data_IF_773470965744
#
_entry.id   IF_773470965744
#
_cell.length_a   1.000
_cell.length_b   1.000
_cell.length_c   1.000
_cell.angle_alpha   90.00
_cell.angle_beta   90.00
_cell.angle_gamma   90.00
#
_symmetry.space_group_name_H-M   'P 1'
#
loop_
_entity.id
_entity.type
_entity.pdbx_description
1 polymer ?
#
# COMPACT_ATOMS: atom_id res chain seq x y z
N UNK A 1 11.15 -14.00 -6.95
CA UNK A 1 11.84 -13.46 -7.80
C UNK A 1 10.23 -12.18 -8.69
N UNK A 2 10.28 -10.91 -8.61
CA UNK A 2 9.43 -10.46 -8.78
C UNK A 2 9.00 -9.96 -10.73
N UNK A 3 10.74 -9.90 -11.41
CA UNK A 3 10.30 -9.46 -12.42
C UNK A 3 10.05 -11.37 -13.56
N UNK A 4 10.16 -12.12 -12.63
CA UNK A 4 9.45 -13.70 -13.26
C UNK A 4 7.80 -13.51 -12.49
N UNK A 5 7.38 -13.00 -11.93
CA UNK A 5 6.19 -12.72 -11.36
C UNK A 5 4.93 -12.08 -12.22
N UNK A 6 5.92 -10.75 -12.95
CA UNK A 6 5.43 -9.58 -14.11
C UNK A 6 5.35 -10.68 -15.05
N UNK A 7 6.04 -11.62 -15.91
CA UNK A 7 6.04 -12.06 -16.90
C UNK A 7 4.80 -13.52 -17.02
N UNK A 8 4.94 -13.80 -15.69
CA UNK A 8 3.61 -15.16 -15.68
C UNK A 8 2.07 -14.47 -15.12
N UNK A 9 2.23 -12.64 -14.72
CA UNK A 9 0.90 -12.00 -15.24
C UNK A 9 0.15 -11.62 -16.15
N UNK A 10 1.41 -11.02 -16.89
CA UNK A 10 1.33 -10.94 -18.62
C UNK A 10 0.54 -12.12 -19.10
N UNK A 11 1.30 -12.90 -19.01
CA UNK A 11 0.85 -14.32 -19.87
C UNK A 11 -0.64 -14.46 -19.42
N UNK A 12 -0.71 -14.32 -18.31
CA UNK A 12 -2.24 -14.77 -17.96
C UNK A 12 -3.11 -13.13 -17.87
N UNK A 13 -2.77 -12.58 -18.46
CA UNK A 13 -3.58 -11.41 -18.46
C UNK A 13 -3.87 -11.42 -20.46
N UNK A 14 -2.50 -11.53 -21.07
CA UNK A 14 -2.60 -12.08 -22.26
C UNK A 14 -3.76 -13.03 -22.85
N UNK A 15 -3.90 -14.42 -21.73
CA UNK A 15 -4.47 -15.53 -21.71
C UNK A 15 -6.10 -15.63 -21.83
N UNK A 16 -6.20 -14.24 -20.77
CA UNK A 16 -7.78 -14.27 -19.95
C UNK A 16 -7.79 -12.44 -19.06
N UNK A 17 -8.03 -12.09 -20.31
CA UNK A 17 -7.80 -10.42 -20.68
C UNK A 17 -8.96 -9.73 -19.39
N UNK A 18 -10.16 -10.48 -18.77
CA UNK A 18 -11.03 -9.76 -18.13
C UNK A 18 -11.09 -9.84 -16.42
N UNK A 19 -10.04 -10.65 -16.11
CA UNK A 19 -9.98 -10.74 -14.88
C UNK A 19 -8.93 -10.23 -13.92
N UNK A 20 -9.49 -9.37 -12.74
CA UNK A 20 -8.77 -8.33 -12.42
C UNK A 20 -7.58 -8.69 -11.08
N UNK A 21 -7.39 -9.93 -10.90
CA UNK A 21 -6.86 -10.87 -9.93
C UNK A 21 -5.00 -10.63 -10.67
N UNK A 22 -5.28 -11.30 -11.38
CA UNK A 22 -3.46 -10.67 -12.69
C UNK A 22 -3.34 -9.62 -12.92
N UNK A 23 -4.08 -8.29 -13.23
CA UNK A 23 -3.74 -7.13 -13.17
C UNK A 23 -3.65 -6.46 -12.03
N UNK A 24 -4.09 -7.29 -10.42
CA UNK A 24 -3.84 -6.65 -9.36
C UNK A 24 -2.37 -7.26 -8.90
N UNK A 25 -1.80 -8.54 -9.12
CA UNK A 25 -0.63 -9.41 -8.55
C UNK A 25 0.38 -8.86 -9.40
N UNK A 26 0.42 -8.18 -10.82
CA UNK A 26 1.36 -7.70 -11.17
C UNK A 26 1.37 -6.39 -10.80
N UNK A 27 0.21 -5.25 -10.64
CA UNK A 27 1.03 -4.07 -9.83
C UNK A 27 1.26 -4.40 -8.65
N UNK A 28 1.00 -5.28 -7.80
CA UNK A 28 1.83 -5.66 -6.75
C UNK A 28 3.46 -5.77 -7.13
N UNK A 29 3.86 -6.49 -7.88
CA UNK A 29 4.91 -7.10 -8.40
C UNK A 29 5.80 -5.34 -9.04
N UNK A 30 5.16 -4.64 -9.81
CA UNK A 30 5.94 -3.63 -10.64
C UNK A 30 5.89 -2.83 -8.65
N UNK A 31 5.18 -2.42 -8.08
CA UNK A 31 5.85 -1.60 -6.70
C UNK A 31 6.77 -2.04 -6.17
N UNK A 32 7.32 -3.44 -6.40
CA UNK A 32 8.57 -4.21 -5.51
C UNK A 32 9.33 -3.65 -6.62
N UNK A 33 9.27 -3.66 -8.04
CA UNK A 33 10.05 -3.37 -9.10
C UNK A 33 10.81 -2.35 -9.12
N UNK A 34 10.05 -1.02 -8.37
CA UNK A 34 10.28 0.55 -8.27
C UNK A 34 9.62 0.56 -9.88
N UNK A 35 8.57 0.39 -10.41
CA UNK A 35 8.06 0.63 -11.75
C UNK A 35 6.83 0.97 -11.06
N UNK A 36 6.75 2.39 -10.39
CA UNK A 36 6.09 2.94 -10.16
C UNK A 36 4.41 3.44 -11.26
N UNK A 37 4.90 3.97 -12.05
CA UNK A 37 3.75 4.34 -13.36
C UNK A 37 3.06 3.28 -13.94
N UNK A 38 3.88 1.96 -13.76
CA UNK A 38 3.30 0.57 -14.36
C UNK A 38 2.00 0.55 -13.20
N UNK A 39 2.87 0.45 -12.11
CA UNK A 39 1.96 -0.28 -11.11
C UNK A 39 0.04 0.70 -10.88
N UNK A 40 0.85 1.94 -11.38
CA UNK A 40 -0.49 3.44 -11.10
C UNK A 40 -1.96 2.42 -12.07
N UNK A 41 -1.27 2.55 -13.53
CA UNK A 41 -2.04 1.80 -14.74
C UNK A 41 -2.57 1.07 -14.04
N UNK A 42 -1.85 -0.13 -13.64
CA UNK A 42 -2.57 -1.18 -13.17
C UNK A 42 -3.89 -1.38 -11.93
N UNK A 43 -3.33 -0.53 -10.66
CA UNK A 43 -4.55 -0.98 -9.88
C UNK A 43 -4.95 0.17 -10.13
N UNK A 44 -5.07 1.39 -11.30
CA UNK A 44 -6.11 2.47 -11.61
C UNK A 44 -7.36 1.63 -11.88
N UNK A 45 -6.72 0.24 -13.34
CA UNK A 45 -8.05 -0.44 -13.63
C UNK A 45 -8.47 -1.49 -13.15
N UNK A 46 -8.21 -2.04 -11.72
CA UNK A 46 -8.70 -2.74 -10.67
C UNK A 46 -9.21 -1.66 -9.40
N UNK A 47 -9.27 -0.63 -9.27
CA UNK A 47 -9.78 0.08 -8.24
C UNK A 47 -11.12 0.96 -9.02
N UNK A 48 -11.13 1.17 -10.34
CA UNK A 48 -12.45 1.64 -11.40
C UNK A 48 -12.81 0.66 -11.23
N UNK A 49 -12.72 -0.90 -11.62
CA UNK A 49 -13.38 -1.80 -12.22
C UNK A 49 -14.12 -2.28 -10.66
N UNK A 50 -13.68 -2.43 -9.47
CA UNK A 50 -13.48 -2.96 -7.95
C UNK A 50 -13.02 -2.08 -7.08
N UNK A 51 -13.63 -1.12 -6.14
CA UNK A 51 -13.22 -0.12 -5.57
C UNK A 51 -13.07 -0.92 -4.28
N UNK A 52 -14.06 -1.88 -4.01
CA UNK A 52 -13.63 -2.54 -2.65
C UNK A 52 -12.52 -3.92 -2.97
N UNK A 53 -12.48 -3.92 -3.92
CA UNK A 53 -11.12 -5.42 -4.38
C UNK A 53 -10.27 -5.19 -3.50
N UNK A 54 -9.94 -6.72 -2.89
CA UNK A 54 -9.04 -7.13 -1.67
C UNK A 54 -9.13 -6.12 -0.31
N UNK A 55 -10.51 -5.86 0.37
CA UNK A 55 -11.04 -5.20 1.08
C UNK A 55 -10.40 -3.81 1.06
N UNK A 56 -10.38 -2.99 0.58
CA UNK A 56 -9.91 -1.51 0.07
C UNK A 56 -8.45 -1.46 -0.53
N UNK A 57 -7.98 -2.53 -0.08
CA UNK A 57 -6.49 -2.69 0.15
C UNK A 57 -5.77 -2.37 -1.37
N UNK A 58 -6.38 -2.38 -2.71
CA UNK A 58 -5.83 -1.79 -3.89
C UNK A 58 -6.02 -0.45 -4.07
N UNK A 59 -6.68 0.45 -3.37
CA UNK A 59 -6.62 2.09 -3.59
C UNK A 59 -6.00 2.22 -2.50
N UNK A 60 -4.86 1.62 -1.69
CA UNK A 60 -4.13 2.13 -0.29
C UNK A 60 -2.63 2.12 -1.34
N UNK A 61 -2.39 0.68 -1.95
CA UNK A 61 -1.49 0.63 -3.33
C UNK A 61 -1.35 1.17 -4.01
N UNK A 62 -2.63 1.78 -4.94
CA UNK A 62 -2.12 2.79 -6.06
C UNK A 62 -1.96 4.46 -5.37
N UNK A 63 -2.45 4.66 -4.12
CA UNK A 63 -1.65 5.93 -3.43
C UNK A 63 -0.64 5.46 -3.07
N UNK A 64 0.26 4.58 -2.93
CA UNK A 64 1.47 4.54 -2.95
C UNK A 64 2.22 4.12 -4.15
N UNK A 65 1.60 3.71 -5.01
CA UNK A 65 2.11 4.24 -6.63
C UNK A 65 2.54 5.52 -6.50
N UNK A 66 0.92 6.51 -6.47
CA UNK A 66 1.16 7.66 -6.82
C UNK A 66 2.26 8.48 -5.76
N UNK A 67 2.24 8.47 -4.70
CA UNK A 67 3.12 8.69 -3.81
C UNK A 67 4.96 8.55 -4.44
N UNK A 68 5.63 7.85 -5.14
CA UNK A 68 6.69 7.12 -4.96
C UNK A 68 6.42 7.47 -7.03
N UNK A 69 5.51 7.77 -7.65
CA UNK A 69 5.48 8.26 -8.70
C UNK A 69 5.24 10.16 -9.11
N UNK A 70 5.55 10.18 -8.07
CA UNK A 70 5.72 11.77 -7.88
C UNK A 70 4.71 12.22 -7.90
N UNK A 71 2.96 12.04 -8.00
CA UNK A 71 1.73 12.66 -8.01
C UNK A 71 1.10 12.85 -6.52
N UNK A 72 1.77 13.73 -5.77
CA UNK A 72 1.71 13.51 -4.23
C UNK A 72 0.07 13.77 -3.73
N UNK A 73 -0.34 15.22 -5.18
CA UNK A 73 -1.90 15.65 -4.60
C UNK A 73 -2.99 14.63 -4.86
N UNK A 74 -1.87 13.34 -5.37
CA UNK A 74 -3.37 12.61 -5.91
C UNK A 74 -3.44 11.45 -4.84
N UNK A 75 -2.02 11.05 -4.39
CA UNK A 75 -1.24 10.27 -3.49
C UNK A 75 -2.31 10.53 -2.09
N UNK A 76 -2.15 12.11 -1.63
CA UNK A 76 -2.67 12.68 -0.47
C UNK A 76 -4.29 12.00 -0.22
N UNK A 77 -4.97 12.47 -1.13
CA UNK A 77 -6.35 12.13 -1.38
C UNK A 77 -6.92 10.55 -1.44
N UNK A 78 -6.10 9.99 -1.79
CA UNK A 78 -6.15 8.37 -1.88
C UNK A 78 -5.76 7.95 -0.52
N UNK A 79 -4.81 8.85 0.16
CA UNK A 79 -4.58 7.85 1.06
C UNK A 79 -5.34 8.24 2.83
N UNK A 80 -6.11 9.52 2.12
CA UNK A 80 -6.79 10.09 3.03
C UNK A 80 -8.80 9.12 2.98
N UNK A 81 -8.77 8.89 1.73
CA UNK A 81 -9.87 7.80 1.35
C UNK A 81 -9.94 6.46 2.23
N UNK A 82 -8.41 5.92 1.53
CA UNK A 82 -7.95 4.63 2.12
C UNK A 82 -8.09 4.53 3.44
N UNK A 83 -7.99 5.54 4.32
CA UNK A 83 -7.66 5.29 5.65
C UNK A 83 -9.09 5.44 6.33
N UNK A 84 -9.86 6.45 5.96
CA UNK A 84 -11.68 6.11 6.08
C UNK A 84 -12.26 4.75 6.48
N UNK A 85 -11.61 4.04 5.20
CA UNK A 85 -12.32 2.66 5.17
C UNK A 85 -11.56 1.54 5.76
N UNK A 86 -10.31 1.27 5.45
CA UNK A 86 -9.53 0.35 5.68
C UNK A 86 -8.28 0.39 6.96
N UNK A 87 -8.45 -0.48 7.75
CA UNK A 87 -7.97 -0.66 8.91
C UNK A 87 -6.54 -1.67 9.02
N UNK A 88 -6.49 -1.43 7.59
CA UNK A 88 -4.41 -2.48 7.35
C UNK A 88 -3.17 -1.57 8.17
N UNK A 89 -2.68 -2.28 8.54
CA UNK A 89 -1.68 -1.38 9.37
C UNK A 89 -0.38 -1.04 7.98
N UNK A 90 -0.28 -2.02 7.01
CA UNK A 90 0.11 -1.39 5.72
C UNK A 90 -0.36 -0.18 5.04
N UNK A 91 -1.75 0.14 4.95
CA UNK A 91 -2.15 1.48 4.27
C UNK A 91 -1.32 2.40 5.81
N UNK A 92 -1.61 2.40 6.83
CA UNK A 92 -1.28 3.28 7.95
C UNK A 92 0.31 3.50 7.85
N UNK A 93 1.03 2.42 7.53
CA UNK A 93 2.27 2.71 7.86
C UNK A 93 2.78 3.16 6.15
N UNK A 94 1.93 3.00 5.10
CA UNK A 94 2.64 3.89 3.56
C UNK A 94 2.22 5.22 3.77
N UNK A 95 1.09 5.80 4.10
CA UNK A 95 0.89 6.98 4.46
C UNK A 95 1.52 7.79 5.26
N UNK A 96 1.84 6.89 6.60
CA UNK A 96 2.99 7.41 7.56
C UNK A 96 4.04 8.07 6.67
N UNK A 97 4.92 6.98 5.46
CA UNK A 97 5.72 7.16 4.78
C UNK A 97 6.02 8.17 4.49
N UNK A 98 4.70 8.26 3.27
CA UNK A 98 4.26 9.32 2.80
C UNK A 98 3.98 10.54 3.11
N UNK A 99 3.67 11.13 4.75
CA UNK A 99 3.44 12.42 5.12
C UNK A 99 4.97 13.08 5.93
N UNK A 100 5.84 11.60 6.15
CA UNK A 100 7.21 11.84 6.46
C UNK A 100 7.90 12.51 5.19
N UNK A 101 7.95 12.08 4.32
CA UNK A 101 8.23 12.35 2.68
C UNK A 101 8.03 14.41 2.57
N UNK A 102 6.89 14.24 3.24
CA UNK A 102 6.44 15.20 2.24
C UNK A 102 6.54 16.53 4.03
N UNK A 103 7.26 16.02 4.73
CA UNK A 103 7.95 16.96 5.99
C UNK A 103 7.02 16.91 7.04
N UNK A 104 5.41 16.10 6.91
CA UNK A 104 4.54 16.17 7.81
C UNK A 104 5.06 15.27 8.54
N UNK A 105 5.75 16.10 9.46
CA UNK A 105 6.35 14.79 10.40
C UNK A 105 5.56 14.48 11.69
N UNK A 106 4.44 15.45 12.40
CA UNK A 106 3.82 15.03 13.46
C UNK A 106 2.90 14.04 13.10
N UNK A 107 2.46 14.32 11.93
CA UNK A 107 1.33 13.58 11.41
C UNK A 107 1.58 11.91 10.95
N UNK A 108 2.95 12.12 10.29
CA UNK A 108 3.60 10.80 10.37
C UNK A 108 3.59 10.06 11.44
N UNK A 109 4.04 10.74 12.66
CA UNK A 109 4.27 10.12 13.73
C UNK A 109 3.09 9.60 14.35
N UNK A 110 1.40 9.78 14.16
CA UNK A 110 0.91 10.05 15.02
C UNK A 110 0.46 8.82 14.05
N UNK A 111 0.12 8.42 12.84
CA UNK A 111 -0.14 7.23 11.43
C UNK A 111 0.74 6.16 12.42
N UNK A 112 1.91 6.58 12.70
CA UNK A 112 2.95 5.27 12.96
C UNK A 112 2.50 4.69 14.37
N UNK A 113 2.29 5.68 15.27
CA UNK A 113 2.00 5.23 16.43
C UNK A 113 0.92 4.20 16.70
N UNK A 114 -0.85 4.78 15.78
CA UNK A 114 -1.73 4.12 15.57
C UNK A 114 -1.58 2.67 15.23
N UNK A 115 -0.52 2.25 14.13
CA UNK A 115 -0.03 0.89 14.29
C UNK A 115 -0.16 0.12 15.64
N UNK A 116 1.38 1.08 16.35
CA UNK A 116 1.63 0.48 17.80
C UNK A 116 0.55 -0.02 18.45
N UNK A 117 -0.47 1.38 18.90
CA UNK A 117 -1.58 1.28 19.49
C UNK A 117 -2.40 -0.20 19.25
N UNK A 118 -2.26 -0.95 18.14
CA UNK A 118 -3.45 -2.47 17.46
C UNK A 118 -2.72 -3.57 18.84
N UNK A 119 -1.59 -3.35 19.07
CA UNK A 119 -0.60 -4.28 19.63
C UNK A 119 -1.29 -4.55 21.34
N UNK A 120 -1.74 -4.27 21.55
CA UNK A 120 -2.32 -4.27 23.23
C UNK A 120 -3.57 -5.33 23.03
N UNK A 121 -4.63 -4.58 21.88
CA UNK A 121 -5.71 -5.14 22.09
C UNK A 121 -5.85 -6.30 21.03
N UNK A 122 -4.54 -6.72 20.45
CA UNK A 122 -4.52 -7.91 19.59
C UNK A 122 -4.22 -9.13 19.51
N UNK A 123 -4.59 -10.50 19.55
CA UNK A 123 -4.44 -11.59 20.08
C UNK A 123 -3.25 -11.92 19.77
N UNK A 124 -2.21 -13.26 20.31
CA UNK A 124 -0.75 -13.15 20.13
C UNK A 124 -0.44 -13.79 18.44
N UNK A 125 -1.82 -14.58 18.17
CA UNK A 125 -1.38 -15.59 16.65
C UNK A 125 -1.20 -13.92 15.93
N UNK A 126 -2.32 -12.43 15.93
CA UNK A 126 -2.22 -12.02 15.14
C UNK A 126 -1.24 -10.97 15.30
N UNK A 127 -0.51 -10.47 16.10
CA UNK A 127 0.36 -10.16 17.01
C UNK A 127 1.68 -10.54 15.94
N UNK A 128 1.72 -11.93 15.94
CA UNK A 128 2.88 -12.79 15.22
C UNK A 128 2.89 -11.69 13.90
N UNK A 129 1.56 -12.21 12.78
CA UNK A 129 1.23 -12.11 11.49
C UNK A 129 1.87 -10.29 10.94
N UNK A 130 1.68 -9.50 12.36
CA UNK A 130 1.83 -7.65 12.44
C UNK A 130 3.35 -7.70 13.28
N UNK A 131 4.04 -8.45 13.42
CA UNK A 131 5.58 -8.06 13.75
C UNK A 131 6.22 -7.55 12.82
N UNK A 132 6.04 -7.92 11.12
CA UNK A 132 6.91 -7.10 10.45
C UNK A 132 6.28 -5.50 10.78
N UNK A 133 4.94 -5.25 10.74
CA UNK A 133 4.91 -3.78 10.63
C UNK A 133 4.84 -3.04 11.78
N UNK A 134 4.71 -3.89 13.16
CA UNK A 134 5.34 -2.96 14.17
C UNK A 134 6.69 -2.16 14.16
N UNK A 135 7.71 -3.27 13.60
CA UNK A 135 8.86 -3.30 13.41
C UNK A 135 9.39 -2.20 12.68
N UNK A 136 8.77 -1.86 11.59
CA UNK A 136 8.61 -0.97 10.39
C UNK A 136 8.11 0.67 11.13
N UNK A 137 6.77 0.87 11.81
CA UNK A 137 6.27 1.50 12.47
C UNK A 137 7.02 1.81 13.77
N UNK A 138 8.18 1.47 14.28
CA UNK A 138 9.24 1.92 15.23
C UNK A 138 10.41 2.09 14.49
N UNK A 139 10.81 1.66 13.56
CA UNK A 139 12.25 2.34 12.72
C UNK A 139 11.61 3.76 11.90
N UNK A 140 10.63 3.43 11.59
CA UNK A 140 9.88 5.20 11.38
C UNK A 140 9.91 6.34 12.44
N UNK A 141 9.42 5.64 13.54
CA UNK A 141 9.16 6.52 14.47
C UNK A 141 11.02 7.08 15.11
N UNK A 142 11.99 5.85 15.06
CA UNK A 142 13.52 6.89 15.79
C UNK A 142 13.94 7.28 14.37
N UNK A 143 13.04 7.48 13.15
CA UNK A 143 14.03 8.04 11.88
C UNK A 143 13.64 9.36 12.33
N UNK A 144 11.98 9.72 12.60
CA UNK A 144 11.71 11.52 12.38
C UNK A 144 12.24 11.73 13.60
N UNK A 145 12.62 13.52 13.04
CA UNK A 145 13.14 14.37 13.97
C UNK A 145 12.39 14.60 15.46
#
# INVERSE_FOLDING_TARGET
NFERARQCYDRAIASRADQLDPIYRRGIAEIHLGEFEAAVRDLQNVTSRDPKYDLHRAIALLAHAYANAGQSDKADALFQQATQISTLSETYFNYAMFLASQQRTAEARDWAQRILAKKPTMPRYLQRRERPWFRKARALLKRLP
#
